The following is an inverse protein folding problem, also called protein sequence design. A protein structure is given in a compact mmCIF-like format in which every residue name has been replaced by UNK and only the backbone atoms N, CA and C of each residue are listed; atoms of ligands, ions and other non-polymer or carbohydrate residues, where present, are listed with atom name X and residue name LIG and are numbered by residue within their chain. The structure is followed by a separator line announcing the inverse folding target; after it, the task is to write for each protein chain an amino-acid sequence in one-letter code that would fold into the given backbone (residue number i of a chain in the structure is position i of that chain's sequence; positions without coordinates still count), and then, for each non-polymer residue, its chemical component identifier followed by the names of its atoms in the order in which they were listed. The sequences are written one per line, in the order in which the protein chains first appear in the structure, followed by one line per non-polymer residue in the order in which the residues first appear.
data_IF_388633345726
#
_entry.id   IF_388633345726
#
_cell.length_a   1.000
_cell.length_b   1.000
_cell.length_c   1.000
_cell.angle_alpha   90.00
_cell.angle_beta   90.00
_cell.angle_gamma   90.00
#
_symmetry.space_group_name_H-M   'P 1'
#
loop_
_entity.id
_entity.type
_entity.pdbx_description
1 polymer ?
#
# COMPACT_ATOMS: atom_id res chain seq x y z
N UNK A 1 -17.45 5.88 1.48
CA UNK A 1 -16.80 7.20 1.01
C UNK A 1 -15.04 7.41 1.73
N UNK A 2 -14.78 8.08 0.92
CA UNK A 2 -13.20 8.05 1.34
C UNK A 2 -12.70 9.02 0.66
N UNK A 3 -12.15 10.02 2.07
CA UNK A 3 -11.56 11.31 1.48
C UNK A 3 -9.70 11.44 2.22
N UNK A 4 -9.52 12.52 2.16
CA UNK A 4 -7.81 12.22 2.72
C UNK A 4 -7.66 12.15 3.98
N UNK A 5 -8.53 12.62 4.74
CA UNK A 5 -9.23 12.11 6.40
C UNK A 5 -9.39 10.88 6.53
N UNK A 6 -10.20 9.92 6.41
CA UNK A 6 -10.72 8.82 6.24
C UNK A 6 -11.62 8.17 5.16
N UNK A 7 -11.62 6.88 5.66
CA UNK A 7 -12.50 6.19 4.97
C UNK A 7 -14.38 5.75 5.80
N UNK A 8 -14.99 5.78 5.33
CA UNK A 8 -16.25 5.58 5.59
C UNK A 8 -17.14 4.95 4.96
N UNK A 9 -17.80 3.33 5.91
CA UNK A 9 -18.99 2.48 5.15
C UNK A 9 -20.10 2.25 6.44
N UNK A 10 -20.71 1.04 5.25
CA UNK A 10 -21.49 0.80 6.52
C UNK A 10 -21.12 -1.12 6.35
N UNK A 11 -21.79 -1.68 7.46
CA UNK A 11 -21.64 -3.40 7.78
C UNK A 11 -22.69 -3.80 8.03
N UNK A 12 -22.67 -4.60 6.80
CA UNK A 12 -23.85 -5.50 7.28
C UNK A 12 -23.86 -6.69 7.99
N UNK A 13 -24.35 -7.69 8.80
CA UNK A 13 -23.60 -8.85 9.47
C UNK A 13 -24.92 -9.66 9.39
N UNK A 14 -24.53 -10.57 8.47
CA UNK A 14 -25.63 -11.84 9.38
C UNK A 14 -25.10 -12.82 10.23
N UNK A 15 -25.90 -12.89 11.20
CA UNK A 15 -26.07 -13.75 12.89
C UNK A 15 -26.40 -14.69 12.19
N UNK A 16 -25.50 -15.85 13.46
CA UNK A 16 -25.94 -17.15 13.02
C UNK A 16 -27.22 -17.87 13.36
N UNK A 17 -28.06 -16.46 14.12
CA UNK A 17 -29.82 -16.90 14.13
C UNK A 17 -30.30 -15.98 13.28
N UNK A 18 -29.96 -15.54 12.18
CA UNK A 18 -30.70 -15.40 11.26
C UNK A 18 -30.73 -13.92 11.47
N UNK A 19 -30.57 -13.28 12.47
CA UNK A 19 -30.63 -11.53 12.46
C UNK A 19 -29.76 -10.84 11.88
N UNK A 20 -30.10 -9.94 11.41
CA UNK A 20 -29.49 -8.72 10.57
C UNK A 20 -28.63 -8.11 11.44
N UNK A 21 -27.82 -7.73 11.72
CA UNK A 21 -27.26 -6.61 12.46
C UNK A 21 -26.62 -5.36 11.24
N UNK A 22 -27.02 -3.99 11.72
CA UNK A 22 -26.67 -3.09 10.45
C UNK A 22 -25.83 -2.07 11.51
N UNK A 23 -24.44 -1.50 10.99
CA UNK A 23 -23.76 -0.85 11.75
C UNK A 23 -23.20 0.17 10.51
N UNK A 24 -24.21 1.35 10.51
CA UNK A 24 -23.92 2.50 9.59
C UNK A 24 -22.87 3.84 10.37
N UNK A 25 -22.34 4.09 8.89
CA UNK A 25 -21.14 5.16 9.16
C UNK A 25 -20.46 4.69 10.42
N UNK A 26 -19.59 3.75 10.13
CA UNK A 26 -18.15 3.35 10.72
C UNK A 26 -16.93 3.71 9.75
N UNK A 27 -16.21 4.70 10.65
CA UNK A 27 -15.28 5.60 10.14
C UNK A 27 -13.78 5.22 10.42
N UNK A 28 -12.66 4.81 9.98
CA UNK A 28 -11.62 4.58 10.10
C UNK A 28 -10.54 5.69 9.58
N UNK A 29 -9.53 6.21 10.37
CA UNK A 29 -8.22 7.22 9.69
C UNK A 29 -7.49 6.95 8.49
N UNK A 30 -8.11 5.57 8.03
CA UNK A 30 -6.85 4.93 7.02
C UNK A 30 -7.54 4.84 5.83
N UNK A 31 -6.86 4.95 4.90
CA UNK A 31 -6.98 4.68 3.33
C UNK A 31 -6.96 3.37 2.82
N UNK A 32 -7.87 3.54 1.43
CA UNK A 32 -7.68 2.08 0.78
C UNK A 32 -8.74 0.92 1.37
N UNK A 33 -9.05 0.40 0.25
CA UNK A 33 -10.25 -0.44 0.36
C UNK A 33 -9.48 -2.20 1.46
N UNK A 34 -8.12 -2.07 1.58
CA UNK A 34 -7.59 -3.35 2.01
C UNK A 34 -7.90 -2.98 3.47
N UNK A 35 -7.83 -1.81 4.27
CA UNK A 35 -8.11 -1.12 5.31
C UNK A 35 -9.13 -1.25 5.71
N UNK A 36 -10.64 -1.02 4.93
CA UNK A 36 -12.05 -0.87 5.33
C UNK A 36 -12.08 -3.07 5.29
N UNK A 37 -11.75 -3.46 4.27
CA UNK A 37 -11.82 -4.75 4.59
C UNK A 37 -10.54 -5.51 5.85
N UNK A 38 -9.57 -5.42 6.28
CA UNK A 38 -9.19 -5.55 7.68
C UNK A 38 -10.31 -5.08 8.52
N UNK A 39 -10.93 -3.93 8.86
CA UNK A 39 -11.73 -3.07 9.52
C UNK A 39 -13.01 -4.33 9.53
N UNK A 40 -13.15 -4.97 8.52
CA UNK A 40 -14.79 -5.70 8.57
C UNK A 40 -14.14 -6.93 9.54
N UNK A 41 -13.30 -7.57 9.29
CA UNK A 41 -12.52 -8.40 9.79
C UNK A 41 -12.38 -8.40 11.48
N UNK A 42 -11.55 -7.14 11.95
CA UNK A 42 -11.48 -6.80 13.14
C UNK A 42 -13.45 -6.61 14.22
N UNK A 43 -14.40 -5.75 13.22
CA UNK A 43 -15.36 -5.82 13.80
C UNK A 43 -16.27 -7.56 14.19
N UNK A 44 -15.64 -7.95 12.96
CA UNK A 44 -16.34 -9.36 13.16
C UNK A 44 -16.02 -10.30 14.16
N UNK A 45 -14.77 -9.97 14.10
CA UNK A 45 -13.85 -11.05 15.58
C UNK A 45 -14.20 -10.38 16.84
N UNK A 46 -14.99 -9.09 17.16
CA UNK A 46 -15.19 -8.17 18.47
C UNK A 46 -16.18 -8.71 18.48
N UNK A 47 -17.46 -8.60 17.40
CA UNK A 47 -18.74 -9.08 17.59
C UNK A 47 -18.91 -10.49 18.35
N UNK A 48 -17.80 -11.60 17.70
CA UNK A 48 -17.92 -13.10 18.53
C UNK A 48 -17.75 -12.63 19.77
N UNK A 49 -16.70 -12.05 20.65
CA UNK A 49 -16.36 -12.09 22.03
C UNK A 49 -17.52 -11.04 22.80
N UNK A 50 -18.18 -10.67 21.47
CA UNK A 50 -19.59 -10.05 22.90
C UNK A 50 -19.00 -8.42 22.50
N UNK A 51 -18.16 -7.78 22.16
CA UNK A 51 -17.83 -6.32 22.01
C UNK A 51 -19.43 -5.64 21.49
N UNK A 52 -19.59 -4.47 22.03
CA UNK A 52 -20.93 -3.63 21.40
C UNK A 52 -20.12 -2.98 20.32
N UNK A 53 -21.40 -2.39 19.19
CA UNK A 53 -21.07 -1.75 18.72
C UNK A 53 -20.90 -0.63 18.45
N UNK A 54 -20.88 -0.20 19.26
CA UNK A 54 -20.27 1.26 20.04
C UNK A 54 -19.21 1.24 20.01
N UNK A 55 -18.75 -0.02 21.00
CA UNK A 55 -17.32 0.43 21.26
C UNK A 55 -16.43 -0.15 20.26
N UNK A 56 -16.70 -0.82 19.06
CA UNK A 56 -16.27 -1.13 17.36
C UNK A 56 -16.38 0.21 16.86
N UNK A 57 -16.81 0.53 17.20
CA UNK A 57 -16.53 1.82 16.06
C UNK A 57 -15.90 3.25 16.80
N UNK A 58 -16.07 3.20 18.05
CA UNK A 58 -15.18 4.15 18.78
C UNK A 58 -13.25 3.68 18.22
N UNK A 59 -13.31 2.14 18.63
CA UNK A 59 -12.14 1.60 18.58
C UNK A 59 -11.71 1.77 16.99
N UNK A 60 -12.13 1.40 16.15
CA UNK A 60 -12.11 1.52 14.39
C UNK A 60 -11.53 2.92 14.28
N UNK A 61 -12.51 3.68 15.29
CA UNK A 61 -12.21 5.50 15.04
C UNK A 61 -10.84 6.22 15.44
N UNK A 62 -10.80 5.54 16.57
CA UNK A 62 -8.75 5.62 17.10
C UNK A 62 -8.03 5.12 16.75
N UNK A 63 -8.14 3.55 16.26
CA UNK A 63 -7.10 3.28 15.47
C UNK A 63 -6.38 4.37 14.65
N UNK A 64 -5.53 4.43 14.61
CA UNK A 64 -4.11 5.17 13.88
C UNK A 64 -3.39 4.88 13.04
N UNK A 65 -3.21 2.93 12.80
CA UNK A 65 -3.01 2.03 11.80
C UNK A 65 -1.63 1.61 12.38
N UNK A 66 -1.11 0.74 11.69
CA UNK A 66 -0.01 0.15 11.71
C UNK A 66 0.95 0.73 11.51
N UNK A 67 2.63 0.94 12.32
CA UNK A 67 3.68 1.44 11.74
C UNK A 67 3.75 0.53 10.15
N UNK A 68 4.89 1.57 9.26
CA UNK A 68 4.67 1.15 7.63
C UNK A 68 3.66 0.32 6.82
N UNK A 69 2.72 0.58 7.07
CA UNK A 69 0.78 0.54 6.59
C UNK A 69 0.61 1.66 5.80
N UNK A 70 0.87 2.93 5.25
CA UNK A 70 0.76 3.96 4.50
C UNK A 70 0.62 4.94 5.74
N UNK A 71 1.60 4.80 6.52
CA UNK A 71 2.09 6.23 7.67
C UNK A 71 2.47 7.42 6.51
N UNK A 72 2.11 8.63 7.13
CA UNK A 72 2.47 9.43 6.54
C UNK A 72 3.89 10.13 7.78
N UNK A 73 5.12 10.10 7.08
CA UNK A 73 6.46 10.11 8.17
C UNK A 73 6.97 11.96 8.23
N UNK A 74 6.77 12.47 7.15
CA UNK A 74 6.93 14.13 7.09
C UNK A 74 6.59 14.45 5.91
N UNK A 75 7.04 15.84 5.65
CA UNK A 75 6.72 16.93 4.67
C UNK A 75 7.37 17.38 4.45
N UNK A 76 7.78 17.95 3.19
CA UNK A 76 8.88 18.26 2.93
C UNK A 76 8.36 19.33 1.37
N UNK A 77 8.97 20.42 1.37
CA UNK A 77 8.63 21.21 0.03
C UNK A 77 7.46 20.76 -0.59
N UNK A 78 6.17 21.47 -0.06
CA UNK A 78 4.94 20.66 -0.23
C UNK A 78 4.99 19.22 -1.17
N UNK A 79 5.62 18.09 -0.46
CA UNK A 79 5.84 16.98 -0.74
C UNK A 79 5.47 16.04 0.45
N UNK A 80 4.87 15.56 0.57
CA UNK A 80 4.44 14.04 1.37
C UNK A 80 4.71 13.13 1.45
N UNK A 81 5.52 12.74 2.20
CA UNK A 81 6.58 11.31 2.74
C UNK A 81 5.44 10.22 3.10
N UNK A 82 5.18 8.76 2.69
CA UNK A 82 4.35 7.67 3.34
C UNK A 82 5.11 6.98 3.36
N UNK A 83 5.47 6.03 4.12
CA UNK A 83 6.02 4.49 4.26
C UNK A 83 4.88 3.51 4.38
N UNK A 84 4.58 2.78 3.11
CA UNK A 84 4.83 1.11 3.58
C UNK A 84 4.75 0.10 3.16
N UNK A 85 5.24 -0.96 4.18
CA UNK A 85 5.46 -2.21 4.08
C UNK A 85 5.34 -3.19 2.85
N UNK A 86 4.66 -2.60 1.71
CA UNK A 86 4.21 -3.48 0.43
C UNK A 86 5.12 -3.85 -0.30
N UNK A 87 5.55 -5.10 -0.24
CA UNK A 87 6.50 -5.72 -1.22
C UNK A 87 5.80 -6.78 -1.88
N UNK A 88 4.48 -7.16 -2.02
CA UNK A 88 3.98 -8.19 -3.30
C UNK A 88 3.58 -7.45 -3.84
N UNK A 89 3.47 -7.73 -5.47
CA UNK A 89 2.23 -6.97 -6.38
C UNK A 89 1.15 -6.65 -5.92
N UNK A 90 0.46 -7.70 -5.41
CA UNK A 90 -0.64 -7.24 -4.97
C UNK A 90 -1.05 -6.21 -3.88
N UNK A 91 -0.26 -6.20 -3.07
CA UNK A 91 -0.14 -5.28 -2.14
C UNK A 91 0.27 -3.58 -2.75
N UNK A 92 1.12 -3.46 -3.29
CA UNK A 92 2.03 -2.12 -4.42
C UNK A 92 0.62 -2.38 -5.04
N UNK A 93 0.07 -2.75 -5.70
CA UNK A 93 -1.39 -2.57 -6.51
C UNK A 93 -2.25 -1.77 -5.58
N UNK A 94 -2.55 -2.23 -4.94
CA UNK A 94 -3.90 -1.51 -4.00
C UNK A 94 -3.43 -0.18 -3.01
N UNK A 95 -2.02 -0.08 -2.57
CA UNK A 95 -1.95 0.97 -1.86
C UNK A 95 -1.79 2.28 -3.13
N UNK A 96 -1.81 1.60 -4.03
CA UNK A 96 -1.26 3.12 -5.49
C UNK A 96 -2.70 3.40 -5.88
N UNK A 97 -3.77 2.26 -5.72
CA UNK A 97 -4.68 2.06 -6.40
C UNK A 97 -5.66 3.17 -5.49
N UNK A 98 -5.62 2.90 -4.05
CA UNK A 98 -5.68 3.92 -2.91
C UNK A 98 -5.47 5.51 -3.00
N UNK A 99 -4.20 5.32 -2.88
CA UNK A 99 -3.62 7.04 -3.36
C UNK A 99 -3.82 7.64 -4.94
N UNK A 100 -4.09 6.91 -5.50
CA UNK A 100 -4.89 7.26 -6.80
C UNK A 100 -6.03 8.09 -6.68
N UNK A 101 -7.17 7.43 -5.61
CA UNK A 101 -8.28 8.02 -5.51
C UNK A 101 -8.48 8.80 -4.83
N UNK A 102 -7.50 9.49 -3.56
CA UNK A 102 -7.33 10.21 -2.34
C UNK A 102 -6.62 11.57 -3.40
N UNK A 103 -5.17 11.48 -4.18
CA UNK A 103 -4.14 12.16 -4.98
C UNK A 103 -4.59 12.47 -5.79
N UNK A 104 -5.50 12.28 -6.62
CA UNK A 104 -5.82 12.45 -8.36
C UNK A 104 -5.04 13.23 -8.91
N UNK A 105 -5.13 14.61 -8.50
CA UNK A 105 -4.21 15.95 -9.09
C UNK A 105 -2.58 15.73 -8.50
N UNK A 106 -1.80 15.18 -7.96
CA UNK A 106 -0.81 15.24 -7.16
C UNK A 106 -0.21 13.78 -8.30
N UNK A 107 1.34 14.35 -8.18
CA UNK A 107 2.28 13.63 -8.71
C UNK A 107 2.91 12.22 -7.92
N UNK A 108 2.61 11.14 -8.35
CA UNK A 108 2.94 10.02 -7.46
C UNK A 108 4.44 9.65 -7.84
N UNK A 109 5.43 9.29 -6.60
CA UNK A 109 6.36 8.93 -6.64
C UNK A 109 6.66 7.63 -6.10
N UNK A 110 6.95 6.67 -6.54
CA UNK A 110 7.08 5.03 -5.89
C UNK A 110 8.34 4.47 -5.51
N UNK A 111 9.07 4.93 -4.55
CA UNK A 111 10.06 4.36 -4.25
C UNK A 111 10.44 3.05 -3.83
N UNK A 112 10.64 1.85 -4.70
CA UNK A 112 10.74 0.45 -4.24
C UNK A 112 11.48 -0.16 -4.18
N UNK A 113 11.98 -1.03 -2.80
CA UNK A 113 12.98 -1.66 -2.34
C UNK A 113 12.56 -2.78 -3.01
N UNK A 114 12.77 -3.89 -4.01
CA UNK A 114 12.30 -5.35 -3.93
C UNK A 114 13.06 -6.04 -2.90
N UNK A 115 12.16 -6.77 -2.51
CA UNK A 115 12.49 -8.20 -1.45
C UNK A 115 12.19 -9.61 -1.76
N UNK A 116 13.58 -10.23 -1.81
CA UNK A 116 13.46 -11.78 -2.09
C UNK A 116 14.14 -11.55 -3.40
N UNK A 117 14.76 -12.19 -4.15
CA UNK A 117 15.10 -12.42 -5.52
C UNK A 117 14.19 -13.75 -6.21
N UNK A 118 13.91 -14.68 -4.90
CA UNK A 118 12.63 -15.37 -5.75
C UNK A 118 11.17 -14.97 -5.66
N UNK A 119 10.84 -13.97 -5.25
CA UNK A 119 9.44 -13.02 -4.98
C UNK A 119 9.40 -12.27 -6.57
N UNK A 120 10.90 -11.69 -7.08
CA UNK A 120 10.89 -11.22 -7.93
C UNK A 120 10.69 -11.99 -9.07
N UNK A 121 11.29 -13.32 -9.71
CA UNK A 121 11.05 -14.39 -10.08
C UNK A 121 9.83 -14.70 -10.18
N UNK A 122 9.51 -15.46 -9.60
CA UNK A 122 8.10 -16.01 -9.57
C UNK A 122 6.69 -15.34 -9.72
N UNK A 123 6.82 -13.55 -9.20
CA UNK A 123 5.58 -13.15 -9.85
C UNK A 123 6.25 -11.76 -10.71
N UNK A 124 6.99 -11.82 -11.68
CA UNK A 124 7.62 -11.00 -12.36
C UNK A 124 6.45 -10.20 -13.32
N UNK A 125 5.57 -10.98 -13.91
CA UNK A 125 4.35 -10.60 -14.69
C UNK A 125 3.63 -9.50 -14.21
N UNK A 126 3.59 -10.23 -12.27
CA UNK A 126 2.07 -9.35 -11.55
C UNK A 126 2.86 -8.14 -11.30
N UNK A 127 4.14 -7.93 -10.81
CA UNK A 127 5.14 -6.47 -10.63
C UNK A 127 4.97 -5.88 -11.76
N UNK A 128 4.94 -6.64 -13.17
CA UNK A 128 5.46 -5.50 -14.10
C UNK A 128 4.09 -4.70 -14.19
N UNK A 129 2.55 -5.19 -14.01
CA UNK A 129 1.62 -4.53 -13.83
C UNK A 129 0.99 -3.52 -12.65
N UNK A 130 1.90 -3.79 -11.31
CA UNK A 130 1.50 -3.41 -10.51
C UNK A 130 1.57 -1.99 -9.90
N UNK A 131 2.44 -1.12 -10.85
CA UNK A 131 2.85 0.50 -10.55
C UNK A 131 2.07 1.14 -11.32
N UNK A 132 0.80 0.74 -12.38
CA UNK A 132 0.10 1.54 -13.33
C UNK A 132 -0.34 2.67 -12.48
N UNK A 133 -0.53 3.08 -11.64
CA UNK A 133 -1.32 4.40 -10.71
C UNK A 133 0.10 5.16 -10.11
N UNK A 134 1.19 5.06 -10.14
CA UNK A 134 2.11 5.92 -10.36
C UNK A 134 2.75 6.35 -11.15
N UNK A 135 3.41 7.58 -10.89
CA UNK A 135 3.83 8.37 -12.15
C UNK A 135 5.55 7.92 -12.56
N UNK A 136 6.03 7.92 -11.37
CA UNK A 136 7.48 7.74 -11.65
C UNK A 136 7.80 6.53 -10.48
N UNK A 137 8.76 5.44 -10.65
CA UNK A 137 8.89 4.53 -10.19
C UNK A 137 10.46 4.59 -9.75
N UNK A 138 11.11 4.54 -8.63
CA UNK A 138 12.06 4.55 -8.43
C UNK A 138 12.73 3.10 -8.20
N UNK A 139 13.33 2.49 -8.34
CA UNK A 139 13.60 0.84 -8.22
C UNK A 139 15.11 1.12 -7.42
N UNK A 140 15.18 0.54 -6.03
CA UNK A 140 16.43 0.23 -5.00
C UNK A 140 16.86 -0.81 -5.13
N UNK A 141 18.31 -0.87 -5.07
CA UNK A 141 18.26 -2.45 -4.60
C UNK A 141 17.96 -3.57 -4.51
N UNK A 142 17.85 -4.79 -4.79
CA UNK A 142 17.14 -6.19 -4.29
C UNK A 142 17.82 -6.37 -2.72
N UNK A 143 16.52 -6.24 -1.43
CA UNK A 143 16.85 -6.86 -0.42
C UNK A 143 16.54 -8.46 -0.53
N UNK A 144 17.58 -9.64 -0.39
CA UNK A 144 17.85 -10.57 -0.52
C UNK A 144 17.45 -11.84 0.40
N UNK A 145 17.47 -10.48 1.53
CA UNK A 145 16.62 -11.38 3.10
C UNK A 145 17.65 -12.87 3.16
N UNK A 146 18.58 -12.68 3.03
CA UNK A 146 19.67 -14.14 3.25
C UNK A 146 19.60 -15.19 2.05
N UNK A 147 18.76 -14.62 0.71
CA UNK A 147 18.86 -15.63 -0.53
C UNK A 147 20.23 -15.00 -1.43
N UNK A 148 20.90 -16.09 -2.09
CA UNK A 148 21.81 -16.03 -2.83
C UNK A 148 21.29 -15.69 -4.26
N UNK A 149 21.78 -14.44 -4.45
CA UNK A 149 21.58 -13.82 -5.81
C UNK A 149 21.34 -15.08 -6.78
N UNK A 150 20.27 -15.68 -7.38
CA UNK A 150 20.17 -16.64 -8.46
C UNK A 150 20.64 -16.53 -9.65
N UNK A 151 21.58 -17.36 -10.19
CA UNK A 151 21.83 -16.77 -11.89
C UNK A 151 20.92 -16.75 -12.44
N UNK A 152 20.51 -16.13 -13.21
CA UNK A 152 19.45 -15.96 -14.29
C UNK A 152 18.51 -14.58 -14.09
N UNK A 153 18.41 -14.44 -12.91
CA UNK A 153 17.68 -13.05 -12.29
C UNK A 153 18.21 -11.94 -13.56
N UNK A 154 18.25 -11.67 -14.54
CA UNK A 154 17.82 -9.69 -15.10
C UNK A 154 17.21 -8.95 -14.40
N UNK A 155 17.61 -7.95 -13.36
CA UNK A 155 17.14 -7.10 -12.90
C UNK A 155 16.79 -5.88 -14.40
N UNK A 156 17.45 -5.55 -14.79
CA UNK A 156 17.20 -4.38 -16.46
C UNK A 156 15.92 -5.03 -16.88
N UNK A 157 15.96 -6.25 -16.96
CA UNK A 157 14.89 -6.86 -17.91
C UNK A 157 13.61 -6.81 -16.75
N UNK A 158 13.40 -7.09 -15.70
CA UNK A 158 12.79 -6.39 -14.54
C UNK A 158 11.99 -4.82 -15.16
N UNK A 159 12.73 -4.45 -14.76
CA UNK A 159 12.68 -3.23 -14.88
C UNK A 159 12.16 -2.58 -16.10
N UNK A 160 12.36 -2.97 -17.28
CA UNK A 160 12.09 -3.09 -18.87
C UNK A 160 10.44 -3.43 -18.84
N UNK A 161 10.22 -4.82 -18.12
CA UNK A 161 8.74 -4.92 -18.41
C UNK A 161 7.79 -4.34 -17.60
N UNK A 162 8.39 -3.42 -16.03
CA UNK A 162 7.61 -2.62 -15.25
C UNK A 162 7.51 -1.70 -16.70
N UNK A 163 8.51 -0.75 -16.86
CA UNK A 163 8.23 0.69 -17.96
C UNK A 163 7.31 0.38 -18.96
N UNK A 164 7.48 -1.33 -19.54
CA UNK A 164 6.22 -1.20 -20.91
C UNK A 164 5.00 -1.47 -19.95
N UNK A 165 4.49 -2.08 -19.23
CA UNK A 165 3.25 -3.02 -18.77
C UNK A 165 2.95 -1.83 -18.01
N UNK A 166 3.30 -1.23 -17.01
CA UNK A 166 2.86 -0.16 -16.03
C UNK A 166 2.98 1.62 -16.68
N UNK A 167 3.39 1.55 -17.89
CA UNK A 167 3.65 2.72 -18.82
C UNK A 167 4.00 3.67 -17.62
N UNK A 168 5.23 3.96 -16.66
CA UNK A 168 5.76 4.60 -15.72
C UNK A 168 7.21 4.79 -16.15
N UNK A 169 7.76 6.22 -15.88
CA UNK A 169 8.98 6.57 -15.98
C UNK A 169 9.66 5.51 -14.90
N UNK A 170 10.70 5.36 -14.83
CA UNK A 170 11.51 4.38 -14.00
C UNK A 170 13.31 4.75 -14.07
N UNK A 171 13.41 4.41 -12.59
CA UNK A 171 14.67 5.29 -12.54
C UNK A 171 15.47 3.89 -11.48
N UNK A 172 16.50 3.30 -11.69
CA UNK A 172 17.02 2.69 -10.82
C UNK A 172 18.27 3.30 -9.98
N UNK A 173 18.60 3.10 -8.94
CA UNK A 173 19.58 3.99 -8.04
C UNK A 173 20.08 2.22 -6.98
N UNK A 174 21.72 2.45 -7.30
CA UNK A 174 22.31 1.84 -6.75
C UNK A 174 22.60 1.51 -5.32
N UNK A 175 22.37 2.62 -4.64
CA UNK A 175 22.66 2.42 -3.40
C UNK A 175 21.50 3.65 -2.66
N UNK A 176 21.50 4.18 -1.07
CA UNK A 176 20.67 5.35 -0.43
C UNK A 176 21.53 6.62 -0.80
N UNK A 177 22.66 6.93 -1.32
CA UNK A 177 23.54 8.20 -1.62
C UNK A 177 22.66 8.30 -2.51
N UNK A 178 22.93 8.03 -3.71
CA UNK A 178 22.33 8.06 -5.29
C UNK A 178 20.79 8.26 -5.10
N UNK A 179 20.04 7.39 -4.08
CA UNK A 179 18.58 7.84 -3.95
C UNK A 179 18.54 9.24 -3.63
N UNK A 180 19.00 10.04 -2.87
CA UNK A 180 19.07 10.88 -1.67
C UNK A 180 19.79 12.04 -2.63
N UNK A 181 20.84 11.89 -3.66
CA UNK A 181 20.80 12.35 -4.74
C UNK A 181 19.66 13.16 -5.52
N UNK A 182 19.18 11.85 -6.31
CA UNK A 182 17.94 12.22 -6.96
C UNK A 182 16.73 12.78 -6.26
N UNK A 183 16.29 12.62 -4.92
CA UNK A 183 15.52 13.02 -4.66
C UNK A 183 15.81 14.82 -4.55
N UNK A 184 17.09 15.36 -4.06
CA UNK A 184 17.71 16.56 -4.08
C UNK A 184 17.26 16.99 -4.86
N UNK A 185 17.74 16.45 -6.24
CA UNK A 185 18.03 17.21 -7.52
C UNK A 185 16.60 17.48 -8.09
N UNK A 186 15.60 16.40 -8.08
CA UNK A 186 14.32 16.46 -8.74
C UNK A 186 12.68 16.94 -7.84
N UNK A 187 13.12 17.49 -6.59
CA UNK A 187 11.97 17.60 -5.62
C UNK A 187 12.58 18.61 -4.47
#
# INVERSE_FOLDING_TARGET
KQNIKFSEFDLEVNLPNKKKLNIKKIRIPLLGIHNIRNSVGAAAVALTVGISTSEIKKGLLSFKGVQRRFNKIFSYNNIDFYDDYAHHPTEIKFVLDGVEKVYKKYEKVCIFQPHRVSRLKDLRKEFSFAFKKANIVILCPVYTAGEKIQLGFNYLNFAKDIIKNSKVKLFIVNDNYQLAKFLKSNM
#
